data_IF_009156862787
#
_entry.id   IF_009156862787
#
_cell.length_a   1.000
_cell.length_b   1.000
_cell.length_c   1.000
_cell.angle_alpha   90.00
_cell.angle_beta   90.00
_cell.angle_gamma   90.00
#
_symmetry.space_group_name_H-M   'P 1'
#
loop_
_entity.id
_entity.type
_entity.pdbx_description
1 polymer ?
#
# COMPACT_ATOMS: atom_id res chain seq x y z
N UNK A 1 -52.94 13.06 -6.27
CA UNK A 1 -52.14 11.66 -5.44
C UNK A 1 -50.72 12.36 -5.80
N UNK A 2 -50.23 12.39 -4.65
CA UNK A 2 -48.63 12.66 -4.07
C UNK A 2 -48.17 11.53 -3.86
N UNK A 3 -46.96 11.27 -4.67
CA UNK A 3 -45.89 10.54 -4.94
C UNK A 3 -45.46 10.50 -3.42
N UNK A 4 -45.02 9.66 -2.60
CA UNK A 4 -44.36 9.76 -1.65
C UNK A 4 -42.67 10.07 -2.54
N UNK A 5 -42.05 10.78 -1.94
CA UNK A 5 -40.84 10.95 -2.33
C UNK A 5 -39.64 10.54 -1.27
N UNK A 6 -39.18 9.39 -2.37
CA UNK A 6 -37.92 8.46 -1.25
C UNK A 6 -37.00 9.20 -0.81
N UNK A 7 -37.09 8.71 0.50
CA UNK A 7 -36.54 8.74 1.75
C UNK A 7 -34.79 8.87 1.11
N UNK A 8 -34.20 10.27 0.66
CA UNK A 8 -32.93 10.30 0.23
C UNK A 8 -31.94 10.67 1.77
N UNK A 9 -32.50 10.88 2.38
CA UNK A 9 -31.48 10.64 3.56
C UNK A 9 -31.44 9.05 4.19
N UNK A 10 -31.66 8.70 4.10
CA UNK A 10 -31.68 6.96 4.67
C UNK A 10 -30.63 6.18 3.51
N UNK A 11 -30.59 6.59 2.47
CA UNK A 11 -29.94 6.12 1.21
C UNK A 11 -28.61 6.99 1.70
N UNK A 12 -28.61 8.15 1.84
CA UNK A 12 -26.80 8.41 2.21
C UNK A 12 -26.25 8.32 3.15
N UNK A 13 -27.21 7.85 3.97
CA UNK A 13 -26.15 7.22 5.47
C UNK A 13 -25.87 5.89 5.79
N UNK A 14 -26.54 5.11 4.53
CA UNK A 14 -26.21 3.41 4.43
C UNK A 14 -24.61 3.88 3.63
N UNK A 15 -24.86 4.75 2.90
CA UNK A 15 -23.22 4.32 1.85
C UNK A 15 -22.43 5.12 2.40
N UNK A 16 -22.76 6.09 3.89
CA UNK A 16 -21.53 6.67 4.70
C UNK A 16 -21.11 5.74 5.45
N UNK A 17 -22.02 4.86 6.02
CA UNK A 17 -21.69 3.79 7.09
C UNK A 17 -20.60 2.85 6.46
N UNK A 18 -20.86 2.24 4.70
CA UNK A 18 -20.50 1.29 4.43
C UNK A 18 -18.78 1.91 3.78
N UNK A 19 -18.56 2.98 3.82
CA UNK A 19 -17.56 4.24 3.21
C UNK A 19 -16.26 3.88 4.77
N UNK A 20 -16.72 4.02 5.87
CA UNK A 20 -15.76 3.93 7.12
C UNK A 20 -15.28 3.10 7.45
N UNK A 21 -16.08 1.65 6.90
CA UNK A 21 -15.06 -0.07 7.35
C UNK A 21 -13.94 0.29 7.19
N UNK A 22 -13.81 0.39 5.72
CA UNK A 22 -12.35 0.05 5.53
C UNK A 22 -11.57 1.04 5.22
N UNK A 23 -11.85 2.60 6.05
CA UNK A 23 -10.84 3.42 6.29
C UNK A 23 -10.43 3.06 7.92
N UNK A 24 -11.54 2.32 8.30
CA UNK A 24 -10.95 2.44 9.94
C UNK A 24 -9.79 0.97 10.15
N UNK A 25 -10.39 0.11 9.15
CA UNK A 25 -8.95 -0.66 8.48
C UNK A 25 -7.57 -0.54 8.36
N UNK A 26 -7.90 0.41 7.36
CA UNK A 26 -6.89 1.04 6.96
C UNK A 26 -6.07 1.96 8.31
N UNK A 27 -6.85 2.74 9.19
CA UNK A 27 -6.12 3.64 10.27
C UNK A 27 -5.66 2.40 11.14
N UNK A 28 -6.32 1.37 11.78
CA UNK A 28 -5.95 0.41 12.45
C UNK A 28 -4.43 -0.16 11.92
N UNK A 29 -4.29 -0.03 10.24
CA UNK A 29 -2.93 -0.76 9.69
C UNK A 29 -2.04 0.48 10.10
N UNK A 30 -1.94 1.84 10.06
CA UNK A 30 -1.15 2.49 10.39
C UNK A 30 -0.75 2.55 11.67
N UNK A 31 -1.72 2.31 12.68
CA UNK A 31 -1.49 2.21 14.15
C UNK A 31 -0.43 1.36 14.21
N UNK A 32 -0.87 -0.24 13.54
CA UNK A 32 -0.13 -1.07 13.96
C UNK A 32 1.47 -0.80 13.22
N UNK A 33 1.66 -0.45 12.28
CA UNK A 33 2.85 0.09 11.38
C UNK A 33 3.59 0.99 12.16
N UNK A 34 2.83 1.98 12.81
CA UNK A 34 3.71 2.67 13.91
C UNK A 34 4.18 2.12 15.29
N UNK A 35 3.41 0.87 16.15
CA UNK A 35 3.55 0.06 16.68
C UNK A 35 5.05 -0.26 16.53
N UNK A 36 5.30 -1.21 14.97
CA UNK A 36 6.32 -1.54 14.99
C UNK A 36 7.56 -0.76 14.90
N UNK A 37 7.51 0.46 14.59
CA UNK A 37 8.52 1.38 15.00
C UNK A 37 9.19 1.23 16.55
N UNK A 38 8.50 1.45 17.53
CA UNK A 38 8.32 1.04 18.73
C UNK A 38 8.73 0.10 19.25
N UNK A 39 8.40 -1.09 18.73
CA UNK A 39 9.42 -2.52 18.89
C UNK A 39 10.76 -1.89 18.57
N UNK A 40 11.29 -2.03 17.36
CA UNK A 40 12.40 -1.42 16.71
C UNK A 40 13.40 -0.85 17.89
N UNK A 41 12.62 0.53 18.25
CA UNK A 41 13.39 1.51 19.17
C UNK A 41 13.77 0.71 19.91
N UNK A 42 12.75 -0.21 21.18
CA UNK A 42 13.01 -1.31 22.33
C UNK A 42 14.15 -2.25 22.26
N UNK A 43 14.48 -2.43 20.38
CA UNK A 43 15.39 -3.67 20.19
C UNK A 43 14.46 -5.05 20.29
N UNK A 44 13.53 -5.26 20.57
CA UNK A 44 12.00 -6.28 19.77
C UNK A 44 12.00 -6.26 18.21
N UNK A 45 13.24 -6.46 17.51
CA UNK A 45 13.46 -6.17 16.24
C UNK A 45 11.96 -7.68 15.69
N UNK A 46 12.36 -8.78 16.18
CA UNK A 46 11.24 -9.83 15.93
C UNK A 46 9.55 -9.32 16.07
N UNK A 47 9.28 -9.03 17.19
CA UNK A 47 8.00 -8.18 17.17
C UNK A 47 8.05 -7.13 16.47
N UNK A 48 8.94 -5.74 15.91
CA UNK A 48 8.67 -5.74 14.96
C UNK A 48 8.17 -6.02 13.59
N UNK A 49 9.26 -6.89 13.14
CA UNK A 49 8.68 -7.53 11.77
C UNK A 49 6.99 -8.07 11.90
N UNK A 50 7.08 -8.92 12.85
CA UNK A 50 5.40 -9.41 12.99
C UNK A 50 4.81 -8.54 12.80
N UNK A 51 4.54 -6.96 13.84
CA UNK A 51 3.83 -6.29 13.17
C UNK A 51 3.63 -5.94 11.70
N UNK A 52 4.74 -5.12 11.26
CA UNK A 52 4.36 -4.93 9.55
C UNK A 52 4.07 -6.08 9.01
N UNK A 53 4.25 -7.45 9.00
CA UNK A 53 3.37 -8.61 8.32
C UNK A 53 2.41 -8.51 9.14
N UNK A 54 1.60 -8.11 9.93
CA UNK A 54 0.24 -7.78 10.51
C UNK A 54 -0.29 -6.49 9.88
N UNK A 55 0.22 -5.45 9.78
CA UNK A 55 0.01 -4.37 8.65
C UNK A 55 -0.24 -4.76 7.40
N UNK A 56 0.43 -5.34 6.98
CA UNK A 56 0.29 -5.65 5.16
C UNK A 56 -0.99 -6.79 5.14
N UNK A 57 -1.16 -7.58 6.11
CA UNK A 57 -2.31 -8.68 5.79
C UNK A 57 -4.02 -7.68 5.84
N UNK A 58 -3.41 -6.90 6.86
CA UNK A 58 -4.79 -5.64 7.52
C UNK A 58 -5.19 -5.18 6.18
N UNK A 59 -3.77 -4.16 5.61
CA UNK A 59 -4.05 -3.86 4.08
C UNK A 59 -4.29 -4.37 2.96
N UNK A 60 -3.57 -5.43 2.45
CA UNK A 60 -4.66 -6.26 1.68
C UNK A 60 -6.32 -6.85 1.84
N UNK A 61 -6.81 -6.92 3.35
CA UNK A 61 -7.87 -6.98 3.66
C UNK A 61 -8.99 -5.90 3.28
N UNK A 62 -8.40 -4.66 3.64
CA UNK A 62 -9.40 -3.46 3.50
C UNK A 62 -9.15 -3.37 2.07
N UNK A 63 -8.08 -3.53 1.14
CA UNK A 63 -8.40 -2.86 -0.08
C UNK A 63 -9.44 -3.98 -0.80
N UNK A 64 -9.03 -5.63 -0.49
CA UNK A 64 -10.63 -6.16 -0.46
C UNK A 64 -11.50 -6.17 -0.52
N UNK A 65 -12.36 -5.71 1.05
CA UNK A 65 -13.35 -5.42 1.42
C UNK A 65 -13.88 -4.24 0.91
N UNK A 66 -13.27 -3.13 0.49
CA UNK A 66 -13.61 -1.85 -0.22
C UNK A 66 -14.46 -2.18 -1.53
N UNK A 67 -13.78 -2.91 -2.01
CA UNK A 67 -13.93 -3.14 -3.38
C UNK A 67 -15.30 -4.42 -3.49
N UNK A 68 -15.64 -5.43 -2.45
CA UNK A 68 -16.37 -6.10 -2.47
C UNK A 68 -17.93 -5.21 -1.87
N UNK A 69 -17.26 -4.65 -1.14
CA UNK A 69 -18.89 -3.57 -0.86
C UNK A 69 -18.79 -2.54 -1.65
N UNK A 70 -18.05 -2.30 -2.99
CA UNK A 70 -18.44 -1.21 -3.54
C UNK A 70 -18.21 0.11 -3.27
N UNK A 71 -17.52 0.77 -1.75
CA UNK A 71 -17.11 1.31 -0.90
C UNK A 71 -15.62 2.19 -1.66
N UNK A 72 -15.43 2.42 -2.57
CA UNK A 72 -14.15 3.13 -2.85
C UNK A 72 -14.42 5.02 -2.99
N UNK A 73 -13.90 5.40 -1.95
CA UNK A 73 -13.82 6.63 -2.05
C UNK A 73 -12.89 7.36 -2.42
N UNK A 74 -12.37 8.68 -3.06
CA UNK A 74 -11.45 9.47 -3.13
C UNK A 74 -10.41 9.17 -1.92
N UNK A 75 -11.25 9.55 -0.58
CA UNK A 75 -10.43 9.91 0.78
C UNK A 75 -10.08 8.54 1.29
N UNK A 76 -10.20 7.45 0.91
CA UNK A 76 -9.73 5.92 1.51
C UNK A 76 -8.70 5.58 0.07
N UNK A 77 -8.69 6.27 -0.82
CA UNK A 77 -7.64 5.92 -1.90
C UNK A 77 -6.01 6.65 -1.38
N UNK A 78 -6.91 7.51 -1.12
CA UNK A 78 -5.23 8.54 -0.58
C UNK A 78 -4.63 8.82 0.87
N UNK A 79 -5.98 8.00 1.60
CA UNK A 79 -5.86 7.25 3.22
C UNK A 79 -4.84 6.01 3.28
N UNK A 80 -5.09 4.89 2.28
CA UNK A 80 -4.59 3.97 1.83
C UNK A 80 -3.39 4.30 1.19
N UNK A 81 -2.67 5.26 0.61
CA UNK A 81 -1.51 5.55 0.24
C UNK A 81 -0.54 5.91 0.90
N UNK A 82 -0.94 6.89 1.90
CA UNK A 82 -0.63 7.39 3.48
C UNK A 82 -0.19 6.10 4.06
N UNK A 83 -1.39 4.90 4.33
CA UNK A 83 -0.95 3.85 4.95
C UNK A 83 0.42 3.42 4.56
N UNK A 84 0.27 3.00 3.55
CA UNK A 84 1.38 2.03 2.24
C UNK A 84 2.96 3.09 2.58
N UNK A 85 2.87 4.68 2.58
CA UNK A 85 4.09 4.93 3.13
C UNK A 85 5.12 4.77 4.17
N UNK A 86 3.64 5.01 4.99
CA UNK A 86 4.05 4.61 6.57
C UNK A 86 4.33 3.35 7.10
N UNK A 87 3.35 2.28 6.41
CA UNK A 87 3.90 0.68 6.90
C UNK A 87 5.21 0.35 5.77
N UNK A 88 4.82 0.87 5.05
CA UNK A 88 6.21 -0.55 4.00
C UNK A 88 7.26 0.53 3.52
N UNK A 89 6.96 1.85 4.18
CA UNK A 89 8.13 2.56 3.28
C UNK A 89 8.82 3.00 4.56
N UNK A 90 8.05 3.72 5.35
CA UNK A 90 8.93 5.00 6.80
C UNK A 90 8.92 3.32 7.94
N UNK A 91 8.44 2.68 8.16
CA UNK A 91 8.52 1.48 9.34
C UNK A 91 9.72 0.80 8.65
N UNK A 92 9.16 -0.13 7.53
CA UNK A 92 10.96 -0.79 7.46
C UNK A 92 12.28 -0.04 7.55
N UNK A 93 12.44 0.66 6.84
CA UNK A 93 13.68 2.04 7.11
C UNK A 93 13.61 2.27 8.58
N UNK A 94 13.17 2.19 9.46
CA UNK A 94 13.59 2.47 10.76
C UNK A 94 14.04 1.23 11.50
N UNK A 95 13.15 0.15 11.26
CA UNK A 95 13.62 -0.98 11.74
C UNK A 95 15.01 -1.56 11.51
N UNK A 96 15.41 -1.76 10.04
CA UNK A 96 16.58 -1.21 9.55
C UNK A 96 18.00 -0.48 10.19
N UNK A 97 17.29 0.75 10.08
CA UNK A 97 18.02 1.57 11.12
C UNK A 97 18.71 1.21 12.13
N UNK A 98 17.73 1.25 13.45
CA UNK A 98 18.09 0.63 14.71
C UNK A 98 18.97 -0.66 14.42
N UNK A 99 17.99 -1.70 13.50
CA UNK A 99 19.21 -3.24 13.78
C UNK A 99 20.55 -3.02 13.46
N UNK A 100 20.59 -2.73 11.81
CA UNK A 100 22.16 -3.14 11.24
C UNK A 100 23.06 -1.20 10.97
N UNK A 101 21.68 -0.66 10.68
CA UNK A 101 22.43 0.32 9.85
C UNK A 101 23.04 1.78 10.40
N UNK A 102 22.43 1.53 12.26
CA UNK A 102 23.22 2.24 13.24
C UNK A 102 24.37 2.39 13.22
N UNK A 103 25.37 1.06 13.08
CA UNK A 103 26.82 1.08 13.10
C UNK A 103 27.28 1.99 12.12
N UNK A 104 26.56 2.28 10.94
CA UNK A 104 27.22 3.20 9.90
C UNK A 104 27.45 4.49 9.81
N UNK A 105 26.58 4.92 11.33
CA UNK A 105 26.23 6.23 11.58
C UNK A 105 25.64 7.33 10.56
N UNK A 106 26.52 8.30 10.34
CA UNK A 106 25.72 9.03 9.14
C UNK A 106 25.02 8.65 7.81
N UNK A 107 25.88 7.65 7.11
CA UNK A 107 25.81 6.73 6.20
C UNK A 107 24.51 5.93 6.09
N UNK A 108 24.36 5.17 7.10
CA UNK A 108 23.10 4.59 7.70
C UNK A 108 21.79 5.16 7.66
N UNK A 109 22.21 6.43 7.95
CA UNK A 109 20.72 7.18 8.18
C UNK A 109 20.34 7.49 6.87
N UNK A 110 21.78 8.43 5.93
CA UNK A 110 21.38 8.69 4.24
C UNK A 110 21.02 7.62 4.02
N UNK A 111 21.33 6.41 4.09
CA UNK A 111 20.51 4.95 3.44
C UNK A 111 18.98 5.27 3.72
N UNK A 112 18.85 5.09 4.75
CA UNK A 112 17.25 5.20 4.99
C UNK A 112 16.42 5.98 4.48
N UNK A 113 17.00 7.56 4.13
CA UNK A 113 16.28 8.24 3.76
C UNK A 113 15.75 7.95 1.87
N UNK A 114 17.11 7.75 1.48
CA UNK A 114 17.11 7.40 0.22
C UNK A 114 15.94 6.32 -0.11
N UNK A 115 15.90 5.47 0.66
CA UNK A 115 15.05 4.06 0.66
C UNK A 115 13.55 4.73 0.87
N UNK A 116 13.12 5.50 1.96
CA UNK A 116 11.89 6.40 1.83
C UNK A 116 11.33 6.84 0.72
N UNK A 117 12.44 8.28 0.25
CA UNK A 117 12.50 8.94 -0.78
C UNK A 117 12.20 8.30 -2.10
N UNK A 118 12.42 7.04 -2.47
CA UNK A 118 11.96 6.06 -3.46
C UNK A 118 10.97 5.59 -3.38
N UNK A 119 10.56 5.02 -2.44
CA UNK A 119 8.82 4.32 -2.22
C UNK A 119 8.27 5.42 -2.21
N UNK A 120 8.21 6.56 -1.77
CA UNK A 120 7.47 7.70 -1.74
C UNK A 120 7.08 8.01 -3.38
N UNK A 121 8.58 8.22 -4.31
CA UNK A 121 8.43 8.36 -5.84
C UNK A 121 7.82 7.38 -6.34
N UNK A 122 7.79 6.34 -6.06
CA UNK A 122 7.40 4.95 -6.88
C UNK A 122 5.47 5.02 -6.30
N UNK A 123 5.42 5.28 -5.20
CA UNK A 123 3.87 5.46 -4.81
C UNK A 123 3.08 6.82 -5.37
N UNK A 124 4.13 7.79 -5.65
CA UNK A 124 3.63 8.97 -6.15
C UNK A 124 3.30 8.40 -8.04
N UNK A 125 4.18 8.08 -8.50
CA UNK A 125 3.48 7.72 -9.57
C UNK A 125 2.78 6.63 -9.83
N UNK A 126 2.80 5.82 -9.27
CA UNK A 126 1.39 5.16 -9.54
C UNK A 126 -0.27 5.24 -9.39
N UNK A 127 -0.09 6.36 -7.93
CA UNK A 127 -1.27 7.35 -7.39
C UNK A 127 -1.71 8.33 -9.21
N UNK A 128 -0.54 8.59 -9.64
CA UNK A 128 -1.03 9.72 -10.57
C UNK A 128 -1.44 8.70 -11.48
N UNK A 129 -0.72 7.31 -12.15
CA UNK A 129 -0.87 6.72 -13.68
C UNK A 129 -2.52 6.28 -13.14
N UNK A 130 -2.93 5.51 -12.12
CA UNK A 130 -4.32 5.17 -11.34
C UNK A 130 -5.68 6.35 -11.62
N UNK A 131 -4.91 7.68 -11.54
CA UNK A 131 -5.99 8.82 -12.21
C UNK A 131 -6.34 9.44 -13.35
N UNK A 132 -5.52 8.27 -14.41
CA UNK A 132 -5.70 9.07 -15.61
C UNK A 132 -7.32 8.29 -15.96
N UNK A 133 -7.77 9.01 -16.89
CA UNK A 133 -8.63 7.66 -18.04
C UNK A 133 -8.13 6.98 -18.87
N UNK A 134 -9.08 6.04 -19.10
CA UNK A 134 -8.18 4.64 -19.67
C UNK A 134 -7.63 4.77 -20.91
N UNK A 135 -6.55 4.98 -20.84
CA UNK A 135 -5.78 5.14 -22.46
C UNK A 135 -5.59 4.48 -22.72
N UNK A 136 -5.49 4.09 -24.38
CA UNK A 136 -5.00 3.14 -24.82
C UNK A 136 -3.48 2.19 -24.79
N UNK A 137 -2.77 3.13 -23.40
CA UNK A 137 -1.28 2.55 -23.01
C UNK A 137 -1.67 2.13 -22.08
N UNK A 138 -2.47 1.67 -21.47
CA UNK A 138 -3.07 1.24 -19.93
C UNK A 138 -2.88 -0.11 -20.38
N UNK A 139 -2.77 -0.98 -21.73
CA UNK A 139 -2.75 -2.20 -22.51
C UNK A 139 -1.53 -2.59 -22.12
N UNK A 140 -0.62 -1.79 -21.70
CA UNK A 140 1.02 -2.04 -21.57
C UNK A 140 1.77 -1.86 -20.61
N UNK A 141 1.95 -2.53 -20.10
CA UNK A 141 2.37 -2.06 -18.21
C UNK A 141 3.77 -1.60 -18.75
N UNK A 142 3.94 -0.32 -18.19
CA UNK A 142 5.05 0.23 -17.98
C UNK A 142 5.95 -0.28 -17.06
N UNK A 143 6.55 -1.10 -16.51
CA UNK A 143 7.47 -1.65 -15.63
C UNK A 143 6.95 -3.55 -14.79
N UNK A 144 7.80 -4.10 -15.93
CA UNK A 144 7.81 -5.77 -15.32
C UNK A 144 7.32 -6.10 -13.82
N UNK A 145 6.43 -6.59 -13.67
CA UNK A 145 5.96 -7.07 -12.00
C UNK A 145 7.14 -8.44 -11.66
N UNK A 146 7.67 -8.31 -11.06
CA UNK A 146 8.96 -8.87 -10.64
C UNK A 146 8.83 -10.62 -10.82
N UNK A 147 7.75 -11.08 -10.64
CA UNK A 147 7.25 -12.57 -10.61
C UNK A 147 7.46 -12.53 -12.82
N UNK A 148 6.48 -11.67 -13.41
CA UNK A 148 6.49 -11.98 -14.79
C UNK A 148 7.41 -11.47 -15.36
N UNK A 149 9.10 -10.87 -14.89
CA UNK A 149 9.91 -11.10 -15.66
C UNK A 149 10.92 -11.87 -15.65
N UNK A 150 10.80 -13.00 -14.64
CA UNK A 150 11.61 -14.09 -14.85
C UNK A 150 11.00 -14.98 -15.28
N UNK A 151 9.31 -15.35 -15.80
CA UNK A 151 8.60 -16.18 -16.94
C UNK A 151 8.86 -15.72 -18.56
N UNK A 152 9.17 -14.23 -18.70
CA UNK A 152 9.40 -14.06 -20.09
C UNK A 152 10.58 -14.01 -20.20
N UNK A 153 11.87 -14.37 -19.25
CA UNK A 153 13.42 -14.86 -19.82
C UNK A 153 13.27 -15.96 -19.93
N UNK A 154 12.12 -16.83 -19.43
CA UNK A 154 12.35 -18.46 -19.18
C UNK A 154 11.28 -18.91 -20.89
N UNK A 155 10.43 -18.45 -21.07
CA UNK A 155 10.06 -18.64 -22.70
C UNK A 155 10.47 -18.20 -23.66
N UNK A 156 11.39 -17.17 -23.41
CA UNK A 156 12.59 -16.30 -24.87
C UNK A 156 13.16 -16.93 -25.04
N UNK A 157 14.13 -17.68 -23.94
CA UNK A 157 14.95 -18.96 -23.96
C UNK A 157 14.88 -20.02 -24.67
N UNK A 158 13.42 -20.23 -24.34
CA UNK A 158 12.75 -21.77 -25.54
C UNK A 158 12.28 -21.59 -27.65
N UNK A 159 11.97 -20.35 -27.53
CA UNK A 159 11.44 -20.00 -29.09
C UNK A 159 13.17 -19.92 -29.44
N UNK A 160 14.47 -19.29 -28.84
CA UNK A 160 15.05 -19.12 -29.62
C UNK A 160 16.18 -20.35 -29.84
N UNK A 161 15.41 -21.22 -29.48
CA UNK A 161 16.31 -23.37 -29.04
C UNK A 161 15.63 -24.12 -31.08
N UNK A 162 14.65 -23.59 -31.40
CA UNK A 162 14.20 -24.22 -32.32
C UNK A 162 14.09 -23.56 -34.14
N UNK A 163 15.00 -22.45 -34.28
CA UNK A 163 15.22 -22.07 -35.20
C UNK A 163 17.23 -22.44 -35.81
#
# INVERSE_FOLDING_TARGET
MEQPKPNLKIISDKKNVRMILPNMLTLIGVCIGLTSIRFAFSGEFEMAIIAIMFAALIDGLDGRIARLINATSKVGKELDSLTDMISFGVAPAFIMYFWILNSLGRLGWLLCLVYVICVALRLARFNINSNQEPSWRDNFFEGVPSPAAVSYTHLRAHETRED
#
